data_IF_556046317871
#
_entry.id   IF_556046317871
#
_cell.length_a   1.000
_cell.length_b   1.000
_cell.length_c   1.000
_cell.angle_alpha   90.00
_cell.angle_beta   90.00
_cell.angle_gamma   90.00
#
_symmetry.space_group_name_H-M   'P 1'
#
loop_
_entity.id
_entity.type
_entity.pdbx_description
1 polymer ?
#
# COMPACT_ATOMS: atom_id res chain seq x y z
N UNK A 1 -3.94 -33.56 -2.69
CA UNK A 1 -2.24 -32.80 -3.06
C UNK A 1 -2.16 -32.06 -4.06
N UNK A 2 -2.65 -30.59 -3.85
CA UNK A 2 -2.42 -29.55 -4.76
C UNK A 2 -1.53 -28.23 -3.94
N UNK A 3 -1.30 -27.95 -4.71
CA UNK A 3 0.43 -27.38 -4.58
C UNK A 3 0.38 -26.07 -3.38
N UNK A 4 1.31 -26.19 -2.56
CA UNK A 4 1.82 -24.70 -1.64
C UNK A 4 2.40 -23.91 -2.99
N UNK A 5 1.46 -22.63 -2.79
CA UNK A 5 1.53 -21.36 -3.07
C UNK A 5 2.82 -20.99 -1.87
N UNK A 6 3.98 -21.18 -2.37
CA UNK A 6 5.61 -20.41 -1.88
C UNK A 6 5.56 -18.91 -2.17
N UNK A 7 4.23 -18.28 -1.23
CA UNK A 7 4.64 -16.51 -1.02
C UNK A 7 6.35 -16.45 -0.84
N UNK A 8 6.64 -15.99 -2.11
CA UNK A 8 8.02 -15.12 -2.58
C UNK A 8 8.20 -14.23 -0.83
N UNK A 9 9.10 -14.80 -0.61
CA UNK A 9 9.75 -14.19 0.61
C UNK A 9 10.60 -12.99 -0.17
N UNK A 10 10.48 -11.61 -0.81
CA UNK A 10 11.47 -11.11 -1.19
C UNK A 10 12.32 -10.50 -0.08
N UNK A 11 13.75 -11.36 -0.72
CA UNK A 11 14.91 -11.18 0.14
C UNK A 11 15.20 -9.93 0.32
N UNK A 12 15.03 -9.21 0.85
CA UNK A 12 15.18 -6.84 0.82
C UNK A 12 16.83 -7.60 1.01
N UNK A 13 17.54 -8.18 1.02
CA UNK A 13 18.86 -8.30 1.26
C UNK A 13 19.53 -7.26 0.37
N UNK A 14 20.28 -6.09 0.47
CA UNK A 14 20.90 -5.17 -0.63
C UNK A 14 19.80 -3.61 -0.86
N UNK A 15 20.71 -3.01 -1.77
CA UNK A 15 20.26 -1.84 -2.62
C UNK A 15 19.61 -2.75 -3.59
N UNK A 16 19.39 -3.18 -4.60
CA UNK A 16 18.59 -3.77 -5.29
C UNK A 16 17.77 -4.28 -5.00
N UNK A 17 17.36 -5.14 -4.10
CA UNK A 17 16.19 -6.15 -3.39
C UNK A 17 15.13 -4.58 -2.65
N UNK A 18 15.84 -3.47 -2.14
CA UNK A 18 14.90 -2.44 -1.57
C UNK A 18 14.76 -1.57 -2.63
N UNK A 19 15.62 -0.86 -3.09
CA UNK A 19 14.68 -0.56 -4.18
C UNK A 19 13.73 -1.00 -5.26
N UNK A 20 13.86 -2.36 -5.26
CA UNK A 20 12.41 -2.92 -6.11
C UNK A 20 11.51 -3.10 -5.59
N UNK A 21 11.64 -3.35 -3.65
CA UNK A 21 10.10 -3.56 -2.92
C UNK A 21 9.19 -1.99 -3.28
N UNK A 22 10.31 -0.78 -2.71
CA UNK A 22 10.33 0.63 -3.19
C UNK A 22 9.17 0.67 -4.28
N UNK A 23 9.60 0.51 -5.31
CA UNK A 23 9.16 -0.06 -7.14
C UNK A 23 7.70 -0.31 -6.91
N UNK A 24 7.59 -1.51 -5.97
CA UNK A 24 6.76 -2.10 -5.97
C UNK A 24 5.62 -1.55 -5.36
N UNK A 25 5.70 -0.76 -4.14
CA UNK A 25 4.76 0.05 -3.45
C UNK A 25 4.32 1.12 -4.28
N UNK A 26 5.27 1.47 -5.43
CA UNK A 26 4.78 2.83 -5.78
C UNK A 26 3.87 2.09 -7.28
N UNK A 27 3.89 0.77 -7.14
CA UNK A 27 3.11 0.30 -8.20
C UNK A 27 3.20 0.13 -9.42
N UNK A 28 4.85 0.61 -9.67
CA UNK A 28 5.64 0.43 -10.97
C UNK A 28 5.45 -0.81 -11.49
N UNK A 29 5.30 -1.64 -12.65
CA UNK A 29 5.08 -2.56 -13.12
C UNK A 29 7.16 -3.38 -13.07
N UNK A 30 7.17 -4.34 -13.04
CA UNK A 30 8.22 -4.77 -13.13
C UNK A 30 9.25 -4.11 -14.59
N UNK A 31 8.23 -4.85 -15.50
CA UNK A 31 8.63 -4.62 -17.14
C UNK A 31 8.77 -3.27 -17.23
N UNK A 32 9.48 -2.54 -17.66
CA UNK A 32 9.59 -1.11 -18.14
C UNK A 32 10.45 -0.46 -16.44
N UNK A 33 10.72 -1.29 -15.43
CA UNK A 33 11.51 -0.20 -14.45
C UNK A 33 12.77 0.40 -15.59
N UNK A 34 13.75 -0.52 -15.92
CA UNK A 34 14.96 0.21 -16.43
C UNK A 34 15.05 1.09 -17.00
N UNK A 35 14.06 1.47 -17.97
CA UNK A 35 13.99 2.95 -18.45
C UNK A 35 13.90 3.86 -17.25
N UNK A 36 12.81 3.67 -16.84
CA UNK A 36 12.11 4.62 -15.91
C UNK A 36 13.81 4.99 -14.46
N UNK A 37 14.39 4.14 -14.13
CA UNK A 37 15.75 4.25 -13.78
C UNK A 37 16.64 4.95 -13.82
N UNK A 38 16.75 4.71 -15.50
CA UNK A 38 17.76 5.07 -16.13
C UNK A 38 17.27 6.60 -16.02
N UNK A 39 15.87 7.39 -16.71
CA UNK A 39 15.81 8.86 -16.97
C UNK A 39 15.85 9.50 -15.21
N UNK A 40 15.56 8.76 -14.24
CA UNK A 40 15.05 9.22 -13.27
C UNK A 40 16.58 9.49 -12.73
N UNK A 41 17.33 8.67 -12.74
CA UNK A 41 18.89 8.63 -12.01
C UNK A 41 20.00 9.47 -12.89
N UNK A 42 19.44 9.61 -14.13
CA UNK A 42 20.37 10.79 -15.14
C UNK A 42 21.24 9.68 -15.88
N UNK A 43 21.26 8.42 -15.49
CA UNK A 43 21.95 7.30 -15.88
C UNK A 43 21.58 6.51 -17.39
N UNK A 44 22.52 6.33 -18.30
CA UNK A 44 22.10 5.15 -19.19
C UNK A 44 21.89 3.99 -18.85
N UNK A 45 20.93 3.29 -19.45
CA UNK A 45 20.16 1.94 -18.74
C UNK A 45 21.64 0.98 -18.98
N UNK A 46 22.40 0.80 -19.45
CA UNK A 46 23.68 -0.59 -19.13
C UNK A 46 24.36 0.53 -17.25
N UNK A 47 24.24 1.70 -17.42
CA UNK A 47 24.77 2.45 -16.23
C UNK A 47 23.63 1.99 -15.09
N UNK A 48 23.02 1.85 -14.65
CA UNK A 48 22.03 1.86 -13.87
C UNK A 48 21.72 0.23 -13.98
N UNK A 49 21.84 -0.19 -14.83
CA UNK A 49 21.58 -1.94 -14.89
C UNK A 49 23.15 -2.26 -14.02
N UNK A 50 24.11 -2.02 -14.42
CA UNK A 50 25.66 -2.27 -13.60
C UNK A 50 25.11 -1.76 -11.96
N UNK A 51 24.85 -0.98 -11.42
CA UNK A 51 24.53 -0.62 -10.53
C UNK A 51 23.78 -1.31 -9.24
N UNK A 52 22.34 -2.01 -10.29
CA UNK A 52 22.15 -2.98 -9.74
C UNK A 52 22.56 -4.47 -9.35
N UNK A 53 23.36 -5.10 -10.54
CA UNK A 53 23.92 -5.88 -10.40
C UNK A 53 25.23 -6.06 -9.12
N UNK A 54 25.63 -5.09 -9.07
CA UNK A 54 26.54 -5.15 -7.80
C UNK A 54 26.07 -4.91 -6.72
N UNK A 55 24.64 -5.03 -6.45
CA UNK A 55 23.66 -4.33 -4.95
C UNK A 55 24.28 -2.78 -4.82
N UNK A 56 24.48 -1.87 -5.48
CA UNK A 56 25.40 -0.82 -4.96
C UNK A 56 24.43 0.35 -5.37
N UNK A 57 24.12 1.45 -4.70
CA UNK A 57 23.67 2.60 -5.19
C UNK A 57 24.05 3.46 -6.35
N UNK A 58 24.17 3.96 -7.68
CA UNK A 58 24.72 5.09 -8.03
C UNK A 58 25.42 5.72 -7.47
N UNK A 59 26.53 6.56 -7.86
CA UNK A 59 26.86 7.81 -7.40
C UNK A 59 26.26 9.12 -6.89
N UNK A 60 26.78 9.85 -6.13
CA UNK A 60 26.43 10.51 -4.93
C UNK A 60 25.13 11.28 -5.69
N UNK A 61 25.37 11.97 -7.18
CA UNK A 61 24.62 13.15 -8.34
C UNK A 61 23.29 12.14 -8.69
N UNK A 62 23.65 10.88 -9.19
CA UNK A 62 22.56 10.59 -9.79
C UNK A 62 22.00 9.33 -8.81
N UNK A 63 22.29 9.25 -7.48
CA UNK A 63 21.61 8.77 -6.76
C UNK A 63 20.69 9.67 -5.83
N UNK A 64 21.37 11.33 -5.94
CA UNK A 64 20.11 12.16 -5.15
C UNK A 64 19.19 12.41 -6.19
N UNK A 65 19.31 12.40 -7.49
CA UNK A 65 18.44 12.65 -8.99
C UNK A 65 17.56 11.54 -8.87
N UNK A 66 17.91 10.10 -8.32
CA UNK A 66 16.72 9.04 -8.24
C UNK A 66 16.01 9.23 -6.69
N UNK A 67 16.85 9.59 -6.39
CA UNK A 67 16.32 10.12 -4.67
C UNK A 67 15.05 10.66 -4.50
N UNK A 68 15.39 12.30 -5.35
CA UNK A 68 14.49 13.04 -5.69
C UNK A 68 12.91 13.16 -6.73
N UNK A 69 13.81 11.33 -7.49
CA UNK A 69 12.38 11.38 -8.79
C UNK A 69 11.51 10.30 -7.80
N UNK A 70 12.18 9.56 -7.26
CA UNK A 70 11.03 8.57 -6.32
C UNK A 70 10.40 9.22 -5.10
N UNK A 71 10.99 10.36 -4.45
CA UNK A 71 10.21 10.99 -3.66
C UNK A 71 9.05 11.75 -4.10
N UNK A 72 8.83 12.45 -5.25
CA UNK A 72 8.18 13.34 -6.23
C UNK A 72 6.93 11.69 -6.56
N UNK A 73 7.67 10.33 -7.51
CA UNK A 73 6.71 9.85 -7.71
C UNK A 73 5.61 9.56 -6.45
N UNK A 74 6.39 9.10 -5.39
CA UNK A 74 5.45 8.75 -3.99
C UNK A 74 4.78 9.51 -3.61
N UNK A 75 4.82 11.15 -3.69
CA UNK A 75 3.73 12.35 -2.49
C UNK A 75 2.81 12.73 -4.36
N UNK A 76 2.62 12.13 -5.59
CA UNK A 76 2.30 12.04 -6.59
C UNK A 76 1.22 10.87 -6.17
N UNK A 77 1.43 9.57 -6.07
CA UNK A 77 0.72 8.40 -5.93
C UNK A 77 0.23 7.93 -4.43
N UNK A 78 0.92 8.22 -3.27
CA UNK A 78 0.40 8.00 -2.11
C UNK A 78 -0.07 9.03 -1.17
N UNK A 79 0.26 10.42 -1.23
CA UNK A 79 0.21 11.10 -0.25
C UNK A 79 1.21 11.49 0.76
N UNK A 80 0.97 12.74 1.36
CA UNK A 80 2.21 13.26 1.72
C UNK A 80 2.79 12.72 3.21
N UNK A 81 3.11 11.83 3.45
CA UNK A 81 3.75 11.03 4.70
C UNK A 81 5.17 10.75 4.75
N UNK A 82 5.48 10.76 3.41
CA UNK A 82 7.31 10.03 3.65
C UNK A 82 8.20 11.36 3.36
N UNK A 83 8.90 11.17 4.03
CA UNK A 83 10.49 12.56 3.70
C UNK A 83 11.19 11.44 2.58
N UNK A 84 12.22 12.28 1.85
CA UNK A 84 13.52 11.96 1.08
C UNK A 84 14.18 11.74 2.40
N UNK A 85 14.63 11.76 3.48
CA UNK A 85 15.56 11.07 4.36
C UNK A 85 14.98 9.73 4.61
N UNK A 86 13.69 8.98 4.68
CA UNK A 86 13.37 8.36 5.48
C UNK A 86 13.49 6.79 4.05
N UNK A 87 13.06 7.67 2.78
CA UNK A 87 13.90 6.98 1.21
C UNK A 87 15.09 6.64 1.54
N UNK A 88 15.79 7.53 2.04
CA UNK A 88 17.45 7.44 1.65
C UNK A 88 17.99 6.32 2.32
N UNK A 89 17.61 6.69 4.36
CA UNK A 89 18.03 5.36 4.92
C UNK A 89 17.38 3.78 4.40
N UNK A 90 16.70 4.09 3.91
CA UNK A 90 15.69 2.65 3.54
C UNK A 90 16.80 2.02 2.69
N UNK A 91 17.02 2.98 1.48
CA UNK A 91 17.66 2.70 0.76
C UNK A 91 19.07 2.21 1.21
N UNK A 92 19.97 2.68 1.84
CA UNK A 92 21.34 2.34 2.16
C UNK A 92 21.44 1.72 3.38
N UNK A 93 20.50 1.62 4.43
CA UNK A 93 20.85 0.97 5.48
C UNK A 93 19.66 0.31 5.92
N UNK A 94 18.43 -0.48 4.75
CA UNK A 94 17.85 -0.95 5.28
C UNK A 94 16.87 -0.79 6.28
N UNK A 95 16.45 0.11 6.97
CA UNK A 95 15.13 0.52 7.69
C UNK A 95 13.90 0.31 7.36
N UNK A 96 13.12 0.45 7.99
CA UNK A 96 11.31 0.12 7.69
C UNK A 96 11.52 1.43 6.52
N UNK A 97 10.92 0.27 5.30
CA UNK A 97 10.02 0.51 4.17
C UNK A 97 9.50 2.05 4.71
N UNK A 98 9.48 3.29 3.79
CA UNK A 98 9.08 4.27 3.90
C UNK A 98 7.58 4.44 3.09
N UNK A 99 6.67 3.33 3.03
CA UNK A 99 5.82 3.15 2.48
C UNK A 99 4.29 2.94 3.18
N UNK A 100 3.70 4.10 3.57
CA UNK A 100 2.68 2.78 4.45
C UNK A 100 2.24 1.64 3.66
N UNK A 101 1.68 0.85 3.79
CA UNK A 101 1.10 -0.72 3.38
C UNK A 101 -0.36 -0.34 2.95
N UNK A 102 -0.36 -0.94 1.82
CA UNK A 102 -1.58 -0.61 0.92
C UNK A 102 -3.03 -1.31 1.42
N UNK A 103 -2.72 -2.06 2.85
CA UNK A 103 -3.54 -2.53 3.32
C UNK A 103 -3.99 -1.74 4.99
N UNK A 104 -3.10 -0.48 5.15
CA UNK A 104 -3.20 0.55 6.15
C UNK A 104 -3.96 1.64 5.82
N UNK A 105 -5.01 1.66 4.82
CA UNK A 105 -6.05 3.05 5.24
C UNK A 105 -6.15 3.48 6.59
N UNK A 106 -4.99 3.97 7.15
CA UNK A 106 -5.92 5.01 8.13
C UNK A 106 -6.51 4.99 9.40
N UNK A 107 -6.19 3.88 9.84
CA UNK A 107 -6.51 3.54 11.58
C UNK A 107 -6.44 4.79 12.53
N UNK A 108 -5.21 5.93 11.75
CA UNK A 108 -4.75 6.80 12.50
C UNK A 108 -5.64 8.08 12.79
N UNK A 109 -6.89 8.16 11.48
CA UNK A 109 -7.70 9.10 11.50
C UNK A 109 -9.10 9.11 12.41
N UNK A 110 -9.03 8.12 12.78
CA UNK A 110 -10.56 7.89 13.59
C UNK A 110 -10.04 7.53 15.03
N UNK A 111 -10.66 7.75 15.98
CA UNK A 111 -10.50 7.50 17.16
C UNK A 111 -11.26 6.25 17.88
N UNK A 112 -10.58 5.34 18.54
CA UNK A 112 -11.60 4.03 19.43
C UNK A 112 -12.17 3.90 19.29
N UNK A 113 -13.29 5.03 19.20
CA UNK A 113 -14.67 4.65 20.05
C UNK A 113 -15.44 4.81 18.57
N UNK A 114 -14.86 5.64 17.17
CA UNK A 114 -15.62 5.69 16.10
C UNK A 114 -15.27 4.15 15.53
N UNK A 115 -13.80 3.88 15.34
CA UNK A 115 -13.51 2.26 15.24
C UNK A 115 -14.35 0.94 16.02
N UNK A 116 -14.80 1.10 16.85
CA UNK A 116 -15.77 0.43 17.65
C UNK A 116 -16.97 0.31 16.99
N UNK A 117 -17.69 1.59 16.57
CA UNK A 117 -18.99 1.93 16.24
C UNK A 117 -18.65 2.07 14.68
N UNK A 118 -17.88 1.21 13.86
CA UNK A 118 -17.49 0.66 12.72
C UNK A 118 -17.57 -0.64 12.61
N UNK A 119 -17.14 -1.19 13.78
CA UNK A 119 -16.99 -2.50 13.58
C UNK A 119 -18.79 -3.54 14.18
N UNK A 120 -19.43 -2.13 14.97
CA UNK A 120 -20.54 -3.02 15.06
C UNK A 120 -21.86 -2.64 14.13
N UNK A 121 -21.87 -1.32 13.37
CA UNK A 121 -22.29 -1.17 12.16
C UNK A 121 -21.84 -2.37 10.95
N UNK A 122 -20.25 -2.51 11.01
CA UNK A 122 -20.76 -3.86 9.77
C UNK A 122 -21.23 -4.99 10.67
N UNK A 123 -21.16 -5.48 11.98
CA UNK A 123 -22.13 -6.69 11.89
C UNK A 123 -23.47 -6.40 11.91
N UNK A 124 -23.73 -5.56 12.42
CA UNK A 124 -25.13 -4.93 11.93
C UNK A 124 -25.29 -4.80 10.32
N UNK A 125 -24.99 -4.20 9.49
CA UNK A 125 -24.94 -4.13 8.18
C UNK A 125 -24.90 -5.54 7.68
N UNK A 126 -23.91 -6.04 7.98
CA UNK A 126 -23.69 -7.91 7.82
C UNK A 126 -24.80 -8.91 7.65
N UNK A 127 -25.63 -8.74 9.11
CA UNK A 127 -26.57 -9.44 9.38
C UNK A 127 -28.08 -9.11 8.47
N UNK A 128 -28.23 -7.97 8.42
CA UNK A 128 -29.02 -7.35 7.51
C UNK A 128 -29.65 -8.09 5.99
N UNK A 129 -28.42 -8.18 5.60
CA UNK A 129 -27.97 -9.68 4.50
C UNK A 129 -27.37 -10.44 4.35
N UNK A 130 -27.41 -11.17 5.83
CA UNK A 130 -27.12 -12.55 5.77
C UNK A 130 -26.03 -12.68 5.76
N UNK A 131 -25.21 -11.96 5.49
CA UNK A 131 -23.47 -12.20 5.71
C UNK A 131 -23.32 -12.04 7.01
N UNK A 132 -22.72 -13.18 7.95
CA UNK A 132 -21.77 -12.79 8.90
C UNK A 132 -20.62 -12.69 8.55
N UNK A 133 -20.01 -11.10 8.83
CA UNK A 133 -19.02 -10.06 8.18
C UNK A 133 -17.30 -10.79 9.12
N UNK A 134 -17.60 -11.55 10.30
CA UNK A 134 -16.52 -11.71 11.14
C UNK A 134 -16.08 -13.19 10.66
N UNK A 135 -17.28 -13.90 10.76
CA UNK A 135 -17.16 -16.22 10.32
C UNK A 135 -16.73 -15.84 8.44
N UNK A 136 -17.31 -15.59 8.09
CA UNK A 136 -17.71 -15.26 6.46
C UNK A 136 -16.19 -14.60 6.01
N UNK A 137 -16.00 -13.51 6.24
CA UNK A 137 -14.75 -12.83 5.24
C UNK A 137 -13.45 -13.43 5.87
N UNK A 138 -12.58 -13.38 5.34
CA UNK A 138 -10.91 -13.69 5.33
C UNK A 138 -11.20 -11.96 6.16
N UNK A 139 -9.31 -12.30 6.83
CA UNK A 139 -9.13 -10.97 7.90
C UNK A 139 -8.55 -10.20 6.21
N UNK A 140 -8.17 -10.10 5.10
CA UNK A 140 -8.08 -8.87 4.10
C UNK A 140 -9.29 -8.76 3.53
N UNK A 141 -10.18 -9.08 3.36
CA UNK A 141 -11.80 -9.20 3.05
C UNK A 141 -12.19 -7.96 4.12
N UNK A 142 -12.41 -8.26 5.39
CA UNK A 142 -12.87 -7.49 5.96
C UNK A 142 -11.95 -6.36 6.40
N UNK A 143 -10.29 -6.38 6.22
CA UNK A 143 -9.75 -5.11 6.48
C UNK A 143 -10.21 -3.90 5.44
N UNK A 144 -10.31 -4.65 4.16
CA UNK A 144 -10.54 -4.21 3.22
C UNK A 144 -12.01 -3.22 3.19
N UNK A 145 -12.72 -3.82 3.71
CA UNK A 145 -14.31 -3.44 3.48
C UNK A 145 -14.07 -2.47 4.78
N UNK A 146 -13.49 -2.30 5.96
CA UNK A 146 -13.47 -1.64 6.83
C UNK A 146 -12.96 -0.55 6.44
N UNK A 147 -11.94 -0.18 5.96
CA UNK A 147 -10.91 0.29 5.06
C UNK A 147 -11.87 1.55 4.17
N UNK A 148 -12.06 1.17 3.67
CA UNK A 148 -13.56 2.02 2.46
C UNK A 148 -14.48 2.43 3.08
N UNK A 149 -15.06 1.71 4.41
CA UNK A 149 -15.86 2.54 5.27
C UNK A 149 -15.40 3.77 5.75
N UNK A 150 -14.36 3.25 6.32
CA UNK A 150 -13.52 4.86 7.03
C UNK A 150 -13.31 5.92 5.92
N UNK A 151 -12.54 5.36 4.87
CA UNK A 151 -12.73 6.63 3.59
C UNK A 151 -14.33 6.65 3.38
N UNK A 152 -15.41 6.54 3.53
CA UNK A 152 -16.90 7.43 2.99
C UNK A 152 -16.86 8.12 4.17
N UNK A 153 -16.52 7.42 5.74
CA UNK A 153 -17.05 8.61 6.56
C UNK A 153 -16.34 9.26 6.23
N UNK A 154 -14.78 9.46 6.17
CA UNK A 154 -14.24 10.81 5.98
C UNK A 154 -13.89 11.88 5.19
N UNK A 155 -13.97 11.24 3.91
CA UNK A 155 -14.35 12.12 2.78
C UNK A 155 -15.72 12.43 2.51
N UNK A 156 -16.99 11.90 2.54
CA UNK A 156 -18.17 12.18 2.53
C UNK A 156 -18.36 12.83 3.34
N UNK A 157 -17.98 12.82 4.83
CA UNK A 157 -18.66 13.12 6.27
C UNK A 157 -19.96 12.45 6.85
N UNK A 158 -20.42 11.55 6.22
CA UNK A 158 -21.48 10.54 6.72
C UNK A 158 -21.26 9.57 7.85
N UNK A 159 -22.36 10.32 8.60
CA UNK A 159 -22.32 9.43 10.18
C UNK A 159 -22.90 8.04 9.90
N UNK A 160 -21.82 7.22 10.82
CA UNK A 160 -21.62 6.09 10.78
C UNK A 160 -22.79 5.27 10.88
N UNK A 161 -23.99 6.09 11.62
CA UNK A 161 -25.26 5.38 11.62
C UNK A 161 -26.44 6.12 10.67
N UNK A 162 -26.38 6.73 9.12
CA UNK A 162 -26.73 7.17 8.76
C UNK A 162 -27.55 6.37 7.62
N UNK A 163 -28.32 6.46 7.25
CA UNK A 163 -29.15 5.34 6.33
C UNK A 163 -28.12 4.87 4.94
N UNK A 164 -27.39 6.49 4.50
CA UNK A 164 -26.74 5.98 3.29
C UNK A 164 -25.41 5.35 3.69
N UNK A 165 -24.59 5.29 4.88
CA UNK A 165 -23.62 4.66 5.21
C UNK A 165 -23.78 3.21 5.64
N UNK A 166 -25.36 2.77 5.94
CA UNK A 166 -25.59 1.67 6.06
C UNK A 166 -25.58 0.81 4.55
N UNK A 167 -26.15 1.08 4.01
CA UNK A 167 -26.32 0.96 2.20
C UNK A 167 -24.91 0.48 1.63
N UNK A 168 -23.97 1.53 1.40
CA UNK A 168 -22.41 1.38 1.68
C UNK A 168 -21.99 0.48 2.34
N UNK A 169 -22.42 0.19 3.27
CA UNK A 169 -21.59 -1.07 3.57
C UNK A 169 -21.82 -2.37 3.64
N UNK A 170 -23.42 -2.16 3.26
CA UNK A 170 -23.97 -3.87 2.99
C UNK A 170 -23.12 -3.87 1.58
N UNK A 171 -23.19 -2.81 0.38
CA UNK A 171 -22.71 -3.14 -0.58
C UNK A 171 -21.36 -3.32 -0.74
N UNK A 172 -20.67 -3.07 0.06
CA UNK A 172 -18.75 -3.19 0.39
C UNK A 172 -18.70 -4.51 1.07
N UNK A 173 -19.41 -5.33 1.95
CA UNK A 173 -19.42 -6.39 2.23
C UNK A 173 -19.87 -7.23 1.46
N UNK A 174 -20.42 -7.23 0.70
CA UNK A 174 -21.31 -7.87 -0.35
C UNK A 174 -19.71 -8.44 -1.83
N UNK A 175 -19.58 -6.90 -1.81
CA UNK A 175 -18.18 -7.26 -2.77
C UNK A 175 -16.89 -7.89 -2.26
N UNK A 176 -17.14 -7.77 -0.75
CA UNK A 176 -15.77 -8.31 0.04
C UNK A 176 -15.92 -9.86 -0.16
N UNK A 177 -16.90 -10.05 0.05
CA UNK A 177 -17.68 -11.59 0.40
C UNK A 177 -17.10 -12.09 -1.43
N UNK A 178 -17.50 -11.37 -2.68
CA UNK A 178 -16.70 -11.72 -3.79
C UNK A 178 -15.42 -11.54 -4.38
N UNK A 179 -15.38 -11.07 -3.46
CA UNK A 179 -13.13 -10.97 -3.60
C UNK A 179 -12.45 -9.97 -4.61
N UNK A 180 -13.87 -8.64 -4.85
CA UNK A 180 -13.82 -7.88 -5.62
C UNK A 180 -13.63 -6.30 -5.50
N UNK A 181 -13.44 -6.46 -3.83
CA UNK A 181 -12.80 -5.27 -3.63
C UNK A 181 -11.21 -5.12 -3.14
#
# INVERSE_FOLDING_TARGET
MSAVKLSTVICTAGFTGRLHALLDKLGLKERGRMPILATWSGLTSPGIRKSLENDKPPKPDSFALLLDSIYKEAHRKKGSTVSKYDIESYLLNGDSLPMPNDNTIEKKQIDAATEGKIYIAISKAGNDIGIDAFSELNKRQLEAAFSEIIKIHIEKKFAIESPEMKEAMKALLQLAKLGTL
#
